data_IF_323217555978
#
_entry.id   IF_323217555978
#
_cell.length_a   1.000
_cell.length_b   1.000
_cell.length_c   1.000
_cell.angle_alpha   90.00
_cell.angle_beta   90.00
_cell.angle_gamma   90.00
#
_symmetry.space_group_name_H-M   'P 1'
#
loop_
_entity.id
_entity.type
_entity.pdbx_description
1 polymer ?
#
# COMPACT_ATOMS: atom_id res chain seq x y z
N UNK A 1 0.12 -16.72 -15.27
CA UNK A 1 0.21 -15.54 -16.12
C UNK A 1 -0.33 -14.63 -14.88
N UNK A 2 -0.05 -13.62 -14.73
CA UNK A 2 -0.72 -12.43 -13.63
C UNK A 2 -2.12 -12.17 -14.46
N UNK A 3 -3.06 -12.40 -13.90
CA UNK A 3 -4.73 -12.16 -14.30
C UNK A 3 -4.50 -10.87 -13.92
N UNK A 4 -4.45 -10.14 -14.81
CA UNK A 4 -4.53 -8.30 -14.76
C UNK A 4 -4.92 -7.84 -15.88
N UNK A 5 -6.14 -7.40 -15.94
CA UNK A 5 -6.99 -6.90 -16.98
C UNK A 5 -6.09 -5.53 -17.76
N UNK A 6 -5.87 -5.58 -19.02
CA UNK A 6 -5.14 -4.64 -19.41
C UNK A 6 -3.71 -4.05 -18.78
N UNK A 7 -3.26 -5.20 -18.37
CA UNK A 7 -1.49 -5.63 -18.08
C UNK A 7 -0.88 -4.63 -19.33
N UNK A 8 -0.88 -5.13 -20.78
CA UNK A 8 -0.24 -4.37 -21.41
C UNK A 8 -0.29 -3.29 -21.62
N UNK A 9 -1.42 -2.44 -21.45
CA UNK A 9 -1.72 -0.86 -21.38
C UNK A 9 -0.78 -0.12 -19.75
N UNK A 10 -0.37 -1.37 -18.54
CA UNK A 10 0.64 -0.60 -17.86
C UNK A 10 1.90 -0.80 -18.45
N UNK A 11 2.02 -1.94 -19.49
CA UNK A 11 3.50 -1.73 -19.60
C UNK A 11 3.60 -1.73 -21.07
N UNK A 12 3.30 -0.35 -21.92
CA UNK A 12 3.00 -0.58 -23.42
C UNK A 12 4.16 -0.81 -24.10
N UNK A 13 5.38 -0.40 -23.10
CA UNK A 13 7.01 -0.47 -23.78
C UNK A 13 7.68 -2.07 -23.79
N UNK A 14 6.66 -2.98 -23.22
CA UNK A 14 7.22 -4.24 -22.75
C UNK A 14 6.52 -5.27 -24.01
N UNK A 15 6.98 -6.51 -24.64
CA UNK A 15 6.64 -7.77 -25.22
C UNK A 15 6.22 -9.15 -24.28
N UNK A 16 4.97 -8.88 -23.18
CA UNK A 16 4.88 -9.53 -22.54
C UNK A 16 4.48 -11.00 -22.98
N UNK A 17 5.55 -11.73 -22.50
CA UNK A 17 5.06 -13.62 -22.50
C UNK A 17 4.88 -14.57 -21.47
N UNK A 18 4.39 -15.36 -21.44
CA UNK A 18 3.63 -15.82 -20.36
C UNK A 18 4.54 -16.90 -19.86
N UNK A 19 5.76 -17.82 -20.76
CA UNK A 19 6.67 -18.25 -20.90
C UNK A 19 8.16 -17.66 -21.15
N UNK A 20 8.99 -18.18 -20.16
CA UNK A 20 10.48 -17.64 -20.98
C UNK A 20 10.83 -18.26 -21.64
N UNK A 21 11.41 -17.63 -22.72
CA UNK A 21 12.03 -17.89 -24.13
C UNK A 21 13.56 -17.24 -23.65
N UNK A 22 14.45 -17.59 -24.56
CA UNK A 22 15.94 -17.33 -24.50
C UNK A 22 16.08 -15.81 -24.30
N UNK A 23 15.43 -14.78 -24.93
CA UNK A 23 15.86 -13.38 -25.30
C UNK A 23 15.16 -12.72 -24.23
N UNK A 24 14.22 -13.54 -23.95
CA UNK A 24 14.06 -12.44 -22.23
C UNK A 24 14.56 -11.60 -21.84
N UNK A 25 14.12 -9.94 -21.96
CA UNK A 25 15.43 -9.43 -21.04
C UNK A 25 14.72 -8.84 -19.61
N UNK A 26 13.59 -8.92 -19.40
CA UNK A 26 13.17 -8.97 -17.49
C UNK A 26 12.55 -10.58 -17.63
N UNK A 27 12.47 -10.47 -16.02
CA UNK A 27 11.37 -11.24 -15.50
C UNK A 27 10.35 -10.46 -14.50
N UNK A 28 8.80 -10.17 -14.35
CA UNK A 28 7.79 -9.52 -14.18
C UNK A 28 7.44 -10.60 -13.07
N UNK A 29 6.89 -10.21 -12.13
CA UNK A 29 6.41 -10.51 -10.93
C UNK A 29 5.73 -9.99 -9.95
N UNK A 30 4.31 -10.40 -9.50
CA UNK A 30 3.77 -9.54 -8.37
C UNK A 30 4.58 -9.68 -7.13
N UNK A 31 5.42 -8.53 -6.49
CA UNK A 31 5.78 -8.07 -5.24
C UNK A 31 7.11 -8.95 -5.29
N UNK A 32 6.84 -9.23 -3.76
CA UNK A 32 8.01 -9.97 -3.15
C UNK A 32 7.02 -11.77 -2.94
N UNK A 33 5.77 -12.10 -3.64
CA UNK A 33 4.97 -12.84 -2.89
C UNK A 33 6.04 -14.44 -3.20
N UNK A 34 5.17 -15.07 -2.36
CA UNK A 34 5.40 -16.54 -2.66
C UNK A 34 5.23 -17.04 -4.53
N UNK A 35 4.80 -17.18 -5.04
CA UNK A 35 4.30 -16.93 -6.03
C UNK A 35 4.60 -16.58 -7.12
N UNK A 36 5.78 -15.32 -6.99
CA UNK A 36 6.87 -14.94 -7.87
C UNK A 36 8.49 -15.36 -7.51
N UNK A 37 8.24 -16.35 -6.53
CA UNK A 37 9.57 -17.09 -5.93
C UNK A 37 10.55 -17.68 -7.24
N UNK A 38 9.40 -18.87 -7.96
CA UNK A 38 10.20 -19.41 -9.06
C UNK A 38 10.39 -18.16 -10.12
N UNK A 39 9.63 -17.27 -10.14
CA UNK A 39 10.39 -16.20 -11.22
C UNK A 39 11.49 -15.28 -10.67
N UNK A 40 11.60 -14.96 -9.57
CA UNK A 40 12.88 -14.45 -8.83
C UNK A 40 14.22 -15.27 -8.98
N UNK A 41 13.99 -16.40 -8.63
CA UNK A 41 15.06 -17.59 -9.09
C UNK A 41 15.66 -17.67 -10.40
N UNK A 42 14.83 -17.45 -11.44
CA UNK A 42 14.91 -17.17 -13.14
C UNK A 42 15.38 -16.40 -13.25
N UNK A 43 15.33 -15.06 -12.59
CA UNK A 43 15.83 -13.57 -13.40
C UNK A 43 17.22 -14.28 -12.67
N UNK A 44 17.59 -14.33 -11.45
CA UNK A 44 18.90 -13.98 -10.91
C UNK A 44 19.78 -15.10 -11.44
N UNK A 45 19.21 -15.97 -11.56
CA UNK A 45 20.33 -17.25 -12.58
C UNK A 45 20.24 -17.29 -13.46
N UNK A 46 19.63 -16.13 -14.52
CA UNK A 46 20.03 -15.42 -16.17
C UNK A 46 20.91 -14.16 -15.72
N UNK A 47 20.96 -13.64 -14.45
CA UNK A 47 21.35 -12.09 -14.58
C UNK A 47 20.25 -11.09 -15.29
N UNK A 48 18.98 -11.15 -15.20
CA UNK A 48 17.89 -10.42 -15.57
C UNK A 48 17.40 -10.04 -14.80
N UNK A 49 17.23 -8.53 -14.98
CA UNK A 49 16.62 -7.47 -13.96
C UNK A 49 14.70 -8.42 -13.96
N UNK A 50 14.71 -8.55 -12.44
CA UNK A 50 13.06 -8.23 -11.79
C UNK A 50 12.33 -7.17 -11.23
N UNK A 51 11.61 -7.30 -12.40
CA UNK A 51 10.07 -6.23 -12.25
C UNK A 51 9.34 -6.58 -11.23
N UNK A 52 9.00 -6.05 -9.90
CA UNK A 52 8.28 -5.84 -9.21
C UNK A 52 6.66 -5.44 -9.44
N UNK A 53 5.68 -5.96 -9.71
CA UNK A 53 4.13 -5.14 -9.62
C UNK A 53 3.52 -5.27 -8.22
N UNK A 54 2.83 -3.85 -8.20
CA UNK A 54 2.02 -4.29 -7.09
C UNK A 54 0.99 -3.25 -7.38
N UNK A 55 -0.27 -3.60 -6.80
CA UNK A 55 -1.24 -1.97 -6.85
C UNK A 55 -0.93 -0.51 -6.41
N UNK A 56 -1.17 0.23 -7.42
CA UNK A 56 -0.90 1.41 -6.99
C UNK A 56 -1.67 2.07 -5.57
N UNK A 57 -0.78 3.13 -5.38
CA UNK A 57 -1.49 4.00 -4.07
C UNK A 57 -2.76 4.31 -3.99
N UNK A 58 -3.43 4.75 -5.60
CA UNK A 58 -4.81 4.60 -6.11
C UNK A 58 -5.84 3.73 -6.62
N UNK A 59 -5.91 2.89 -6.16
CA UNK A 59 -6.37 1.17 -7.18
C UNK A 59 -7.80 1.01 -7.50
N UNK A 60 -8.62 1.62 -7.09
CA UNK A 60 -10.02 0.85 -7.59
C UNK A 60 -11.18 1.84 -6.93
N UNK A 61 -12.47 1.56 -7.31
CA UNK A 61 -13.72 1.57 -6.45
C UNK A 61 -13.86 0.21 -6.77
N UNK A 62 -13.83 -0.37 -5.30
CA UNK A 62 -13.71 -1.45 -4.79
C UNK A 62 -12.71 -2.26 -4.26
N UNK A 63 -12.95 -4.03 -3.48
CA UNK A 63 -11.50 -4.48 -3.38
C UNK A 63 -11.51 -5.19 -4.25
N UNK A 64 -9.71 -5.71 -4.46
CA UNK A 64 -9.08 -6.26 -5.61
C UNK A 64 -10.05 -8.14 -5.88
N UNK A 65 -9.83 -8.41 -4.31
CA UNK A 65 -10.67 -9.58 -4.10
C UNK A 65 -11.92 -10.09 -4.32
N UNK A 66 -12.54 -8.72 -4.35
CA UNK A 66 -14.06 -8.53 -4.75
C UNK A 66 -14.03 -8.97 -6.24
N UNK A 67 -12.83 -8.37 -6.83
CA UNK A 67 -12.78 -8.39 -8.35
C UNK A 67 -13.23 -6.90 -9.15
N UNK A 68 -12.90 -6.28 -8.23
CA UNK A 68 -12.55 -4.59 -8.86
C UNK A 68 -11.55 -4.27 -9.37
N UNK A 69 -11.31 -4.16 -11.33
CA UNK A 69 -10.44 -3.96 -12.18
C UNK A 69 -9.09 -2.90 -11.50
N UNK A 70 -7.08 -3.43 -11.14
CA UNK A 70 -6.70 -2.33 -10.76
C UNK A 70 -6.85 -0.43 -11.80
N UNK A 71 -6.73 0.59 -11.63
CA UNK A 71 -6.54 1.66 -12.40
C UNK A 71 -5.30 2.19 -12.35
N UNK A 72 -4.22 1.71 -11.41
CA UNK A 72 -3.48 2.03 -11.30
C UNK A 72 -2.35 1.15 -10.78
N UNK A 73 -0.94 0.81 -11.27
CA UNK A 73 -0.26 -0.64 -10.97
C UNK A 73 1.67 0.22 -10.60
N UNK A 74 1.92 -0.10 -9.30
CA UNK A 74 3.38 0.63 -9.11
C UNK A 74 4.32 -1.05 -9.83
N UNK A 75 5.60 -0.47 -10.70
CA UNK A 75 5.87 -1.08 -11.19
C UNK A 75 7.33 -0.71 -10.85
N UNK A 76 8.28 -1.79 -10.81
CA UNK A 76 9.66 -1.53 -9.63
C UNK A 76 10.37 -2.67 -10.10
N UNK A 77 11.75 -1.46 -10.79
CA UNK A 77 12.80 -2.73 -11.33
C UNK A 77 14.10 -2.73 -10.72
N UNK A 78 14.08 -2.15 -9.44
CA UNK A 78 15.13 -1.95 -8.46
C UNK A 78 14.87 -2.97 -7.24
N UNK A 79 13.54 -2.53 -6.81
CA UNK A 79 12.96 -3.59 -5.37
C UNK A 79 11.55 -3.65 -5.31
N UNK A 80 11.08 -3.20 -4.30
CA UNK A 80 9.22 -2.83 -4.57
C UNK A 80 9.50 -1.84 -3.17
N UNK A 81 8.29 -1.01 -3.03
CA UNK A 81 8.91 0.17 -2.18
C UNK A 81 8.06 -0.16 -0.88
N UNK A 82 7.55 -1.69 -0.97
CA UNK A 82 7.53 -1.69 0.98
C UNK A 82 8.62 -2.62 1.74
N UNK A 83 9.32 -2.80 0.78
CA UNK A 83 10.74 -3.69 0.88
C UNK A 83 11.93 -2.69 1.39
N UNK A 84 11.81 -2.66 3.06
CA UNK A 84 13.02 -1.60 3.58
C UNK A 84 14.45 -2.50 3.39
N UNK A 85 14.48 -3.68 3.23
CA UNK A 85 15.68 -4.56 3.06
C UNK A 85 16.98 -4.19 2.09
N UNK A 86 16.39 -3.44 0.88
CA UNK A 86 17.02 -3.20 -0.12
C UNK A 86 16.35 -1.72 -0.61
N UNK A 87 17.56 -1.28 -1.62
CA UNK A 87 16.49 -0.14 -2.63
C UNK A 87 15.47 -0.41 -3.40
N UNK A 88 14.53 0.62 -3.50
CA UNK A 88 13.41 0.32 -4.31
C UNK A 88 13.47 1.60 -5.28
N UNK A 89 12.53 1.42 -6.48
CA UNK A 89 12.32 2.58 -7.43
C UNK A 89 11.59 3.95 -7.15
N UNK A 90 10.96 3.67 -5.95
CA UNK A 90 10.33 4.93 -5.20
C UNK A 90 11.44 5.59 -4.21
N UNK A 91 12.02 4.90 -3.43
CA UNK A 91 13.19 5.61 -2.62
C UNK A 91 14.16 6.33 -3.57
N UNK A 92 14.30 5.70 -4.70
CA UNK A 92 15.06 6.37 -5.43
C UNK A 92 14.72 7.67 -6.54
N UNK A 93 13.19 7.37 -6.68
CA UNK A 93 12.51 8.99 -7.04
C UNK A 93 12.71 10.02 -5.90
N UNK A 94 12.44 9.34 -5.03
CA UNK A 94 12.36 10.45 -3.19
C UNK A 94 13.90 10.93 -3.25
N UNK A 95 15.43 10.25 -3.28
CA UNK A 95 16.54 10.64 -3.31
C UNK A 95 16.85 11.61 -4.45
N UNK A 96 16.45 11.59 -5.60
CA UNK A 96 16.67 11.97 -6.62
C UNK A 96 15.93 13.16 -6.94
N UNK A 97 14.51 13.82 -6.21
CA UNK A 97 13.69 14.50 -5.94
C UNK A 97 13.96 16.06 -6.66
N UNK A 98 15.29 16.09 -6.04
CA UNK A 98 16.03 17.70 -6.79
C UNK A 98 16.55 17.56 -8.43
N UNK A 99 16.45 16.31 -9.16
CA UNK A 99 17.03 16.98 -10.13
C UNK A 99 15.59 16.50 -11.44
N UNK A 100 14.34 16.12 -10.78
CA UNK A 100 12.79 16.71 -11.55
C UNK A 100 12.11 16.92 -10.92
N UNK A 101 12.12 17.23 -9.46
CA UNK A 101 10.60 17.78 -8.81
C UNK A 101 10.70 19.03 -8.98
N UNK A 102 10.62 19.73 -10.08
CA UNK A 102 10.65 21.21 -10.17
C UNK A 102 9.34 21.51 -9.66
N UNK A 103 9.63 23.37 -9.47
CA UNK A 103 8.69 23.94 -8.82
C UNK A 103 6.68 23.62 -9.85
N UNK A 104 6.64 23.36 -10.90
CA UNK A 104 5.66 22.88 -11.83
C UNK A 104 5.31 21.43 -11.53
N UNK A 105 6.08 20.79 -11.20
CA UNK A 105 6.19 18.88 -10.64
C UNK A 105 5.24 19.49 -9.02
N UNK A 106 5.74 20.20 -8.36
CA UNK A 106 5.64 20.59 -6.99
C UNK A 106 4.06 21.27 -6.78
N UNK A 107 3.90 21.99 -7.78
CA UNK A 107 2.71 22.47 -7.86
C UNK A 107 1.20 21.78 -8.42
N UNK A 108 1.82 20.65 -9.22
CA UNK A 108 0.59 19.87 -9.45
C UNK A 108 0.92 18.42 -8.19
N UNK A 109 1.22 18.20 -8.14
CA UNK A 109 1.48 17.01 -6.72
C UNK A 109 0.78 18.27 -5.52
N UNK A 110 0.61 19.34 -5.74
CA UNK A 110 -0.21 20.15 -4.22
C UNK A 110 -1.34 19.86 -4.74
N UNK A 111 -1.57 20.26 -6.07
CA UNK A 111 -3.13 20.03 -6.17
C UNK A 111 -4.01 18.95 -6.69
N UNK A 112 -3.14 17.54 -6.64
CA UNK A 112 -3.27 16.36 -6.74
C UNK A 112 -3.65 16.06 -5.19
N UNK A 113 -2.68 16.29 -4.06
CA UNK A 113 -2.81 16.28 -2.86
C UNK A 113 -4.24 16.74 -2.05
N UNK A 114 -4.69 18.05 -2.52
CA UNK A 114 -5.41 18.80 -2.04
C UNK A 114 -6.96 18.03 -2.74
N UNK A 115 -6.89 17.83 -4.34
CA UNK A 115 -7.70 16.84 -4.54
C UNK A 115 -8.34 15.41 -3.91
N UNK A 116 -7.33 14.81 -3.42
CA UNK A 116 -7.69 13.57 -2.87
C UNK A 116 -8.43 14.08 -1.52
N UNK A 117 -7.66 14.62 -1.04
CA UNK A 117 -7.82 15.42 0.83
C UNK A 117 -9.48 15.65 0.60
N UNK A 118 -9.76 17.15 -0.76
CA UNK A 118 -10.92 17.18 -0.60
C UNK A 118 -12.08 15.98 -0.77
N UNK A 119 -11.85 15.32 -2.08
CA UNK A 119 -13.07 13.97 -2.25
C UNK A 119 -12.91 12.96 -1.41
N UNK A 120 -12.12 12.99 -0.34
CA UNK A 120 -11.66 11.47 0.58
C UNK A 120 -10.96 10.39 -0.32
N UNK A 121 -10.75 10.54 -1.51
CA UNK A 121 -10.18 9.19 -2.53
C UNK A 121 -9.38 8.14 -0.92
N UNK A 122 -8.91 7.38 -1.59
CA UNK A 122 -8.21 5.98 -0.73
C UNK A 122 -8.06 5.33 -1.67
N UNK A 123 -7.14 4.08 -1.35
CA UNK A 123 -6.63 3.04 -2.34
C UNK A 123 -8.02 2.29 -2.71
N UNK A 124 -8.71 2.17 -2.07
CA UNK A 124 -9.99 1.28 -2.93
C UNK A 124 -11.11 2.27 -3.25
N UNK A 125 -11.62 3.21 -2.55
CA UNK A 125 -12.25 4.32 -2.27
C UNK A 125 -13.51 3.22 -1.88
N UNK A 126 -13.79 2.65 -0.87
CA UNK A 126 -14.67 1.93 -0.02
C UNK A 126 -14.90 2.16 1.27
N UNK A 127 -16.23 1.75 1.67
CA UNK A 127 -16.64 2.45 3.08
C UNK A 127 -17.50 2.77 2.75
N UNK A 128 -18.61 2.97 4.59
CA UNK A 128 -19.68 3.87 4.15
C UNK A 128 -18.94 4.49 5.22
N UNK A 129 -20.06 5.73 5.33
CA UNK A 129 -19.89 6.66 6.61
C UNK A 129 -19.95 6.54 8.09
N UNK A 130 -18.72 6.97 8.75
CA UNK A 130 -18.05 6.61 10.06
C UNK A 130 -19.46 7.20 10.44
N UNK A 131 -19.91 6.02 11.55
CA UNK A 131 -20.44 6.22 12.45
C UNK A 131 -20.04 6.85 14.17
N UNK A 132 -20.25 8.12 14.33
CA UNK A 132 -19.83 9.09 14.96
C UNK A 132 -19.86 8.67 16.22
N UNK A 133 -20.97 8.30 16.52
CA UNK A 133 -21.71 7.70 17.84
C UNK A 133 -20.57 6.77 18.40
N UNK A 134 -20.12 5.75 18.17
CA UNK A 134 -19.14 5.25 18.71
C UNK A 134 -18.19 6.16 19.23
N UNK A 135 -17.84 6.85 18.87
CA UNK A 135 -16.60 8.36 18.61
C UNK A 135 -16.52 8.62 20.20
N UNK A 136 -15.94 8.37 21.32
CA UNK A 136 -15.68 9.00 22.78
C UNK A 136 -15.22 10.68 22.39
N UNK A 137 -15.76 11.20 23.31
CA UNK A 137 -15.22 13.18 22.99
C UNK A 137 -13.76 12.55 24.14
N UNK A 138 -13.33 14.18 23.14
CA UNK A 138 -11.92 14.10 23.61
C UNK A 138 -10.38 14.09 22.95
N UNK A 139 -9.33 13.68 23.38
CA UNK A 139 -8.54 13.52 22.22
C UNK A 139 -8.43 11.80 22.05
N UNK A 140 -8.51 11.82 20.50
CA UNK A 140 -9.20 10.83 19.88
C UNK A 140 -7.29 10.48 19.42
N UNK A 141 -6.87 8.96 19.27
CA UNK A 141 -5.98 7.92 19.00
C UNK A 141 -6.59 7.03 17.72
N UNK A 142 -6.15 7.02 16.78
CA UNK A 142 -6.45 5.92 15.70
C UNK A 142 -4.97 4.78 15.87
N UNK A 143 -5.81 3.59 16.12
CA UNK A 143 -4.65 2.22 16.38
C UNK A 143 -4.95 1.55 14.58
N UNK A 144 -4.26 1.34 13.67
CA UNK A 144 -4.14 1.04 12.63
C UNK A 144 -3.83 -0.63 12.31
N UNK A 145 -4.89 -1.31 12.49
CA UNK A 145 -4.76 -3.14 11.96
C UNK A 145 -4.17 -3.46 10.42
N UNK A 146 -3.60 -4.64 10.62
CA UNK A 146 -3.22 -4.69 8.98
C UNK A 146 -3.29 -6.09 9.10
N UNK A 147 -3.27 -6.97 8.30
CA UNK A 147 -4.14 -7.86 7.86
C UNK A 147 -2.49 -9.13 8.32
N UNK A 148 -2.54 -9.79 8.72
CA UNK A 148 -1.57 -11.12 9.20
C UNK A 148 -1.39 -11.58 7.55
N UNK A 149 0.23 -11.52 7.54
CA UNK A 149 0.95 -12.19 6.47
C UNK A 149 0.86 -10.99 5.06
N UNK A 150 0.68 -9.96 5.47
CA UNK A 150 0.98 -8.31 4.70
C UNK A 150 2.51 -8.60 4.48
N UNK A 151 2.92 -8.83 3.14
CA UNK A 151 4.12 -8.20 2.87
C UNK A 151 4.77 -7.50 3.35
N UNK A 152 4.20 -6.49 3.43
CA UNK A 152 4.95 -4.98 4.07
C UNK A 152 5.35 -4.88 5.32
N UNK A 153 4.26 -5.71 6.20
CA UNK A 153 5.04 -6.37 7.86
C UNK A 153 6.22 -6.74 7.81
N UNK A 154 6.96 -7.77 7.10
CA UNK A 154 8.27 -8.15 7.15
C UNK A 154 9.03 -7.73 6.14
N UNK A 155 8.57 -7.03 5.18
CA UNK A 155 9.53 -6.04 4.68
C UNK A 155 9.72 -4.73 4.83
N UNK A 156 8.70 -4.36 5.78
CA UNK A 156 8.94 -3.20 6.81
C UNK A 156 9.99 -3.37 7.65
N UNK A 157 10.48 -4.34 7.74
CA UNK A 157 11.18 -4.88 9.53
C UNK A 157 10.56 -5.06 10.57
N UNK A 158 8.91 -5.14 10.21
CA UNK A 158 8.41 -5.24 11.61
C UNK A 158 7.93 -6.62 11.77
N UNK A 159 7.25 -6.89 12.68
CA UNK A 159 6.72 -8.46 13.00
C UNK A 159 4.98 -8.43 13.83
N UNK A 160 4.59 -9.26 14.13
CA UNK A 160 2.89 -9.42 14.76
C UNK A 160 3.53 -8.55 16.03
N UNK A 161 4.36 -8.88 16.77
CA UNK A 161 5.05 -8.29 17.77
C UNK A 161 5.23 -6.88 17.65
N UNK A 162 5.32 -5.75 16.22
CA UNK A 162 5.39 -4.29 16.41
C UNK A 162 3.98 -3.81 16.42
N UNK A 163 2.86 -4.63 16.53
CA UNK A 163 1.35 -4.27 16.60
C UNK A 163 1.25 -4.61 17.49
N UNK A 164 1.73 -5.70 18.44
CA UNK A 164 1.54 -5.25 20.19
C UNK A 164 2.44 -4.08 20.76
N UNK A 165 3.23 -3.79 20.51
CA UNK A 165 3.79 -2.57 20.88
C UNK A 165 3.03 -1.49 20.55
N UNK A 166 2.77 -1.34 19.73
CA UNK A 166 1.27 -0.42 19.08
C UNK A 166 0.34 -0.56 19.54
N UNK A 167 -0.45 -1.22 20.51
CA UNK A 167 -1.68 -1.58 20.33
C UNK A 167 -1.91 -2.50 21.99
N UNK A 168 -2.26 -1.28 22.72
CA UNK A 168 -2.80 -1.59 23.91
C UNK A 168 -4.91 -1.60 23.38
N UNK A 169 -4.96 -2.09 22.51
CA UNK A 169 -6.47 -2.54 21.98
C UNK A 169 -7.28 -2.41 20.59
N UNK A 170 -8.16 -3.66 20.85
CA UNK A 170 -8.99 -3.22 19.43
C UNK A 170 -9.18 -4.49 18.15
N UNK A 171 -10.38 -4.85 17.95
CA UNK A 171 -10.25 -6.31 17.15
C UNK A 171 -10.59 -6.11 15.30
N UNK A 172 -9.97 -6.56 14.57
CA UNK A 172 -10.26 -6.70 13.21
C UNK A 172 -9.19 -8.19 13.48
N UNK A 173 -9.26 -9.04 12.30
CA UNK A 173 -8.84 -10.36 12.00
C UNK A 173 -7.18 -9.70 11.26
N UNK A 174 -6.26 -9.01 11.85
CA UNK A 174 -5.41 -8.34 12.03
C UNK A 174 -4.32 -8.99 12.86
N UNK A 175 -3.20 -8.30 12.87
CA UNK A 175 -2.02 -8.92 13.77
C UNK A 175 -2.33 -8.39 15.23
N UNK A 176 -3.43 -7.78 15.38
CA UNK A 176 -3.64 -7.36 16.97
C UNK A 176 -4.55 -8.36 17.41
N UNK A 177 -4.03 -8.90 18.70
CA UNK A 177 -4.85 -10.47 19.51
C UNK A 177 -6.32 -9.85 20.06
N UNK A 178 -7.13 -10.55 20.21
CA UNK A 178 -8.39 -10.16 20.94
C UNK A 178 -8.63 -9.56 22.16
N UNK A 179 -7.54 -10.25 22.92
CA UNK A 179 -7.15 -10.01 24.03
C UNK A 179 -6.37 -8.83 24.52
N UNK A 180 -6.05 -8.41 23.36
CA UNK A 180 -4.93 -7.03 23.44
C UNK A 180 -6.31 -6.16 23.62
N UNK A 181 -7.39 -5.77 23.46
CA UNK A 181 -8.44 -5.15 23.22
C UNK A 181 -9.61 -4.62 24.30
N UNK A 182 -9.05 -4.53 25.38
CA UNK A 182 -9.79 -3.95 26.41
C UNK A 182 -9.45 -2.79 26.29
N UNK A 183 -10.82 -1.42 26.55
CA UNK A 183 -10.85 -0.44 26.58
C UNK A 183 -10.99 0.53 25.49
N UNK A 184 -10.59 0.13 24.15
CA UNK A 184 -10.61 0.95 22.89
C UNK A 184 -12.05 0.70 22.14
N UNK A 185 -12.21 1.30 21.42
CA UNK A 185 -13.23 1.30 20.99
C UNK A 185 -13.07 1.03 19.44
N UNK A 186 -13.49 -0.56 18.84
CA UNK A 186 -13.10 -1.09 18.05
C UNK A 186 -14.34 -0.60 16.87
N UNK A 187 -14.01 -0.04 15.42
CA UNK A 187 -14.27 -0.27 14.64
C UNK A 187 -13.72 -0.95 13.27
N UNK A 188 -14.86 -1.87 13.73
CA UNK A 188 -14.75 -3.04 12.83
C UNK A 188 -15.69 -3.40 11.75
N UNK A 189 -16.35 -2.19 11.25
CA UNK A 189 -17.09 -2.10 9.82
C UNK A 189 -16.27 -1.56 9.31
N UNK A 190 -16.83 -1.36 7.57
CA UNK A 190 -15.86 -0.59 6.76
C UNK A 190 -16.50 0.81 6.55
N UNK A 191 -15.57 1.57 7.29
CA UNK A 191 -15.48 3.24 7.38
C UNK A 191 -14.84 3.92 6.23
N UNK A 192 -15.00 4.46 5.20
CA UNK A 192 -13.90 5.44 4.77
C UNK A 192 -13.02 6.01 5.17
N UNK A 193 -11.91 5.90 5.04
CA UNK A 193 -10.64 5.76 5.54
C UNK A 193 -10.61 7.26 5.80
N UNK A 194 -11.14 8.26 4.56
CA UNK A 194 -11.20 9.71 5.17
C UNK A 194 -12.16 10.29 6.07
N UNK A 195 -13.10 9.65 6.36
CA UNK A 195 -13.65 9.92 7.31
C UNK A 195 -13.10 9.70 8.94
N UNK A 196 -12.90 8.64 9.05
CA UNK A 196 -11.79 8.26 10.31
C UNK A 196 -10.79 9.24 10.51
N UNK A 197 -9.80 9.49 9.46
CA UNK A 197 -8.91 10.29 9.58
C UNK A 197 -9.11 11.73 9.95
N UNK A 198 -10.40 12.33 9.56
CA UNK A 198 -11.08 14.03 10.04
C UNK A 198 -11.59 13.28 11.21
N UNK A 199 -11.71 12.55 12.76
CA UNK A 199 -11.92 12.18 13.40
C UNK A 199 -10.85 11.88 15.06
N UNK A 200 -9.14 12.13 14.45
CA UNK A 200 -8.49 11.73 14.98
C UNK A 200 -6.79 12.62 14.93
N UNK A 201 -6.50 12.72 16.04
CA UNK A 201 -5.37 13.47 16.52
C UNK A 201 -4.23 12.70 15.86
N UNK A 202 -4.13 11.55 16.30
CA UNK A 202 -3.11 10.46 16.60
C UNK A 202 -3.36 9.52 15.43
N UNK A 203 -2.37 9.12 14.50
CA UNK A 203 -2.33 7.95 13.70
C UNK A 203 -0.87 7.13 14.19
N UNK A 204 -1.52 5.79 14.66
CA UNK A 204 -0.11 4.61 15.26
C UNK A 204 -0.24 3.86 13.66
N UNK A 205 0.35 3.72 12.85
CA UNK A 205 0.19 2.42 11.89
C UNK A 205 1.75 1.95 11.98
N UNK A 206 2.12 0.50 11.57
CA UNK A 206 3.23 -0.20 11.52
C UNK A 206 3.50 -0.06 10.05
N UNK A 207 3.20 -0.20 8.87
CA UNK A 207 3.52 -0.43 7.69
C UNK A 207 2.31 -0.01 6.56
N UNK A 208 0.83 0.17 7.04
CA UNK A 208 -0.22 0.55 6.66
C UNK A 208 -0.06 1.82 5.75
N UNK A 209 -0.65 1.85 3.93
CA UNK A 209 -0.39 2.73 3.58
C UNK A 209 -1.92 4.00 4.08
N UNK A 210 -2.63 3.58 5.32
CA UNK A 210 -3.29 4.40 5.71
C UNK A 210 -2.20 5.37 6.73
N UNK A 211 -1.80 4.88 6.97
CA UNK A 211 -0.80 6.09 7.65
C UNK A 211 0.04 7.12 7.25
N UNK A 212 0.19 6.60 5.52
CA UNK A 212 0.52 7.59 4.41
C UNK A 212 -0.40 8.62 4.14
N UNK A 213 -1.37 8.15 4.47
CA UNK A 213 -3.18 9.04 4.02
C UNK A 213 -3.04 9.91 5.07
N UNK A 214 -2.67 9.63 6.31
CA UNK A 214 -2.83 10.24 7.34
C UNK A 214 -1.80 11.93 7.03
N UNK A 215 -0.97 11.00 6.73
CA UNK A 215 -0.06 12.54 6.37
C UNK A 215 -0.57 13.32 5.54
N UNK A 216 -0.99 12.96 4.51
CA UNK A 216 -1.64 13.97 3.63
C UNK A 216 -2.65 14.87 4.14
N UNK A 217 -3.35 14.34 5.20
CA UNK A 217 -4.56 15.04 5.40
C UNK A 217 -4.16 15.76 6.90
N UNK A 218 -3.36 15.32 7.75
CA UNK A 218 -3.25 15.82 9.59
C UNK A 218 -2.23 17.18 9.22
N UNK A 219 -1.02 16.75 8.07
CA UNK A 219 -0.42 17.89 7.78
C UNK A 219 -0.38 18.97 6.88
#
# INVERSE_FOLDING_TARGET
MLKIPFLQTFLPDHDLRRLPTPDVQAVIGWGLKPSAAAGRKLAAARGLPYIALEDGFLRSVGLGEAGATSLSLSVDDLGIYYDATRPSRLERLIETAPDWCDSAMKARARALVDRIVETGLSKTNMGGPLDRSLLRPGRRVLIVDQTAGDQSIAGGLASPESFLDMVAAGRKQGCIPPEALGGLTLIDTDVRGADLLAEVDVVYAVTSALGFEAVLRLG
#
